data_IF_395860412008
#
_entry.id   IF_395860412008
#
_cell.length_a   1.000
_cell.length_b   1.000
_cell.length_c   1.000
_cell.angle_alpha   90.00
_cell.angle_beta   90.00
_cell.angle_gamma   90.00
#
_symmetry.space_group_name_H-M   'P 1'
#
loop_
_entity.id
_entity.type
_entity.pdbx_description
1 polymer ?
#
# COMPACT_ATOMS: atom_id res chain seq x y z
N UNK A 1 -23.01 -0.67 -32.92
CA UNK A 1 -22.82 -1.03 -31.56
C UNK A 1 -22.12 0.21 -30.96
N UNK A 2 -22.27 0.53 -29.73
CA UNK A 2 -21.73 1.80 -28.96
C UNK A 2 -20.22 1.57 -28.09
N UNK A 3 -19.48 1.93 -28.77
CA UNK A 3 -18.05 1.45 -28.46
C UNK A 3 -17.96 2.44 -27.05
N UNK A 4 -17.92 1.37 -25.93
CA UNK A 4 -17.78 2.01 -24.64
C UNK A 4 -15.98 2.03 -24.47
N UNK A 5 -15.57 3.58 -24.08
CA UNK A 5 -14.03 3.33 -23.25
C UNK A 5 -14.00 2.11 -22.09
N UNK A 6 -12.95 2.33 -21.57
CA UNK A 6 -12.46 1.83 -20.11
C UNK A 6 -13.39 1.81 -18.94
N UNK A 7 -13.07 3.72 -18.52
CA UNK A 7 -13.91 4.61 -17.47
C UNK A 7 -15.98 3.96 -18.12
N UNK A 8 -16.34 3.59 -18.66
CA UNK A 8 -17.48 4.31 -19.50
C UNK A 8 -17.98 2.48 -19.24
N UNK A 9 -17.26 1.50 -19.37
CA UNK A 9 -17.66 0.11 -19.13
C UNK A 9 -17.75 -0.28 -17.51
N UNK A 10 -16.77 0.64 -17.06
CA UNK A 10 -16.82 0.59 -15.18
C UNK A 10 -18.27 1.29 -14.79
N UNK A 11 -18.00 2.30 -15.61
CA UNK A 11 -19.65 3.00 -15.24
C UNK A 11 -20.82 1.87 -15.07
N UNK A 12 -20.93 0.85 -16.57
CA UNK A 12 -21.84 0.41 -17.18
C UNK A 12 -22.19 -0.86 -15.74
N UNK A 13 -20.91 -1.63 -14.89
CA UNK A 13 -20.48 -2.35 -13.95
C UNK A 13 -21.53 -1.48 -12.67
N UNK A 14 -21.65 -0.33 -12.62
CA UNK A 14 -22.56 0.47 -11.58
C UNK A 14 -23.98 0.87 -12.19
N UNK A 15 -24.28 0.41 -13.01
CA UNK A 15 -25.73 0.48 -13.68
C UNK A 15 -26.08 1.84 -14.45
N UNK A 16 -24.88 2.09 -14.55
CA UNK A 16 -25.28 3.49 -15.49
C UNK A 16 -25.58 3.53 -16.57
N UNK A 17 -27.04 4.23 -17.29
CA UNK A 17 -27.43 3.60 -18.55
C UNK A 17 -26.62 4.16 -19.53
N UNK A 18 -27.00 3.92 -21.27
CA UNK A 18 -26.12 3.94 -22.03
C UNK A 18 -26.70 5.53 -22.26
N UNK A 19 -27.57 5.81 -22.00
CA UNK A 19 -28.28 7.08 -22.40
C UNK A 19 -27.56 8.57 -21.39
N UNK A 20 -27.26 7.93 -20.12
CA UNK A 20 -26.28 9.05 -19.55
C UNK A 20 -25.11 8.69 -20.03
N UNK A 21 -24.32 7.72 -20.62
CA UNK A 21 -23.36 7.94 -20.93
C UNK A 21 -22.47 8.76 -22.15
N UNK A 22 -23.83 8.47 -22.93
CA UNK A 22 -24.09 9.56 -23.86
C UNK A 22 -24.13 11.20 -23.69
N UNK A 23 -25.29 11.28 -22.50
CA UNK A 23 -25.10 12.94 -22.41
C UNK A 23 -23.93 13.07 -21.69
N UNK A 24 -23.67 12.35 -20.94
CA UNK A 24 -22.31 12.60 -20.17
C UNK A 24 -20.56 13.14 -21.35
N UNK A 25 -20.77 12.18 -22.43
CA UNK A 25 -19.83 12.31 -23.48
C UNK A 25 -19.98 13.66 -24.27
N UNK A 26 -21.63 14.22 -24.36
CA UNK A 26 -21.73 15.17 -25.09
C UNK A 26 -22.10 16.82 -24.34
N UNK A 27 -21.54 16.37 -23.13
CA UNK A 27 -21.96 17.35 -21.97
C UNK A 27 -20.37 17.90 -21.51
N UNK A 28 -19.53 16.65 -21.67
CA UNK A 28 -18.05 16.87 -21.49
C UNK A 28 -17.84 17.88 -22.81
N UNK A 29 -18.10 17.05 -24.22
CA UNK A 29 -17.63 17.67 -25.03
C UNK A 29 -17.92 18.85 -25.48
N UNK A 30 -19.55 19.72 -24.88
CA UNK A 30 -20.08 20.85 -25.83
C UNK A 30 -19.90 22.02 -24.57
N UNK A 31 -19.90 21.10 -23.47
CA UNK A 31 -20.05 22.13 -22.09
C UNK A 31 -18.93 22.82 -21.53
N UNK A 32 -18.07 21.75 -21.42
CA UNK A 32 -16.74 21.82 -20.94
C UNK A 32 -15.44 21.45 -21.71
N UNK A 33 -16.20 21.15 -23.42
CA UNK A 33 -14.86 21.68 -23.74
C UNK A 33 -13.73 20.39 -23.74
N UNK A 34 -14.27 19.45 -23.54
CA UNK A 34 -13.28 18.23 -23.16
C UNK A 34 -12.47 18.02 -22.11
N UNK A 35 -12.89 19.11 -21.05
CA UNK A 35 -12.31 19.29 -19.23
C UNK A 35 -13.17 17.84 -18.64
N UNK A 36 -12.76 17.21 -18.86
CA UNK A 36 -13.72 15.52 -18.28
C UNK A 36 -13.42 15.82 -16.66
N UNK A 37 -12.38 16.43 -16.19
CA UNK A 37 -12.17 17.11 -14.55
C UNK A 37 -13.42 17.91 -14.24
N UNK A 38 -13.10 18.66 -15.11
CA UNK A 38 -14.43 20.04 -14.48
C UNK A 38 -16.24 19.19 -14.36
N UNK A 39 -16.10 18.75 -15.67
CA UNK A 39 -17.40 17.96 -15.71
C UNK A 39 -17.80 17.18 -14.43
N UNK A 40 -17.01 16.42 -14.03
CA UNK A 40 -17.08 15.29 -13.29
C UNK A 40 -17.07 16.09 -11.93
N UNK A 41 -16.66 16.95 -11.20
CA UNK A 41 -16.63 18.47 -10.26
C UNK A 41 -18.19 18.77 -9.88
N UNK A 42 -18.95 18.50 -11.15
CA UNK A 42 -20.30 19.18 -11.33
C UNK A 42 -21.91 18.00 -11.46
N UNK A 43 -21.01 16.76 -11.91
CA UNK A 43 -21.83 15.84 -12.41
C UNK A 43 -21.30 14.76 -11.78
N UNK A 44 -21.05 14.33 -10.63
CA UNK A 44 -20.64 12.77 -10.30
C UNK A 44 -21.23 11.72 -11.26
N UNK A 45 -20.65 10.40 -11.34
CA UNK A 45 -21.56 9.64 -11.57
C UNK A 45 -21.33 8.74 -10.48
N UNK A 46 -21.01 8.94 -9.37
CA UNK A 46 -20.93 7.84 -7.85
C UNK A 46 -20.73 8.38 -6.72
N UNK A 47 -20.93 7.96 -5.68
CA UNK A 47 -20.49 8.64 -4.68
C UNK A 47 -19.14 8.85 -4.59
N UNK A 48 -18.47 7.69 -5.26
CA UNK A 48 -16.71 8.10 -4.92
C UNK A 48 -16.30 8.87 -5.68
N UNK A 49 -16.75 9.01 -7.30
CA UNK A 49 -16.36 10.12 -8.07
C UNK A 49 -17.27 11.47 -6.90
N UNK A 50 -18.13 12.00 -6.55
CA UNK A 50 -18.50 12.93 -5.56
C UNK A 50 -17.52 13.00 -5.10
N UNK A 51 -16.55 12.38 -4.28
CA UNK A 51 -15.69 12.98 -3.18
C UNK A 51 -14.25 12.92 -3.62
N UNK A 52 -13.84 12.56 -5.00
CA UNK A 52 -12.61 12.94 -6.02
C UNK A 52 -12.70 14.44 -6.50
N UNK A 53 -13.77 14.89 -5.96
CA UNK A 53 -14.11 16.27 -6.57
C UNK A 53 -13.37 17.53 -6.12
N UNK A 54 -12.88 17.12 -4.62
CA UNK A 54 -12.23 18.48 -4.32
C UNK A 54 -10.80 18.64 -3.79
N UNK A 55 -9.98 18.48 -5.08
CA UNK A 55 -8.43 18.12 -5.05
C UNK A 55 -8.09 17.82 -6.34
N UNK A 56 -6.70 18.17 -6.45
CA UNK A 56 -6.19 17.46 -7.38
C UNK A 56 -5.36 15.95 -7.45
N UNK A 57 -6.15 15.01 -7.91
CA UNK A 57 -6.06 13.62 -7.76
C UNK A 57 -4.03 13.55 -7.91
N UNK A 58 -3.77 12.89 -6.60
CA UNK A 58 -2.37 12.62 -7.31
C UNK A 58 -1.75 11.20 -8.13
N UNK A 59 -3.03 10.11 -7.69
CA UNK A 59 -2.91 8.69 -8.49
C UNK A 59 -3.86 9.14 -9.75
N UNK A 60 -3.79 8.38 -11.09
CA UNK A 60 -4.71 8.42 -12.12
C UNK A 60 -5.91 7.35 -11.50
N UNK A 61 -7.07 8.67 -11.52
CA UNK A 61 -7.92 8.28 -10.90
C UNK A 61 -8.64 7.02 -11.33
N UNK A 62 -8.70 6.78 -13.15
CA UNK A 62 -9.12 5.73 -13.69
C UNK A 62 -8.60 4.14 -13.37
N UNK A 63 -7.47 4.48 -13.04
CA UNK A 63 -6.36 3.01 -12.57
C UNK A 63 -6.99 2.68 -11.49
N UNK A 64 -6.77 4.12 -10.82
CA UNK A 64 -7.21 3.94 -9.10
C UNK A 64 -8.61 2.75 -9.50
N UNK A 65 -9.52 3.47 -9.83
CA UNK A 65 -10.93 2.56 -9.69
C UNK A 65 -11.13 1.69 -10.27
N UNK A 66 -10.19 1.02 -11.66
CA UNK A 66 -10.41 -0.10 -11.96
C UNK A 66 -9.22 -1.02 -10.88
N UNK A 67 -8.17 -0.80 -10.21
CA UNK A 67 -7.94 -1.60 -9.09
C UNK A 67 -8.64 -2.04 -8.13
N UNK A 68 -9.39 -0.88 -7.67
CA UNK A 68 -10.36 -0.49 -7.28
C UNK A 68 -11.21 -1.93 -7.03
N UNK A 69 -12.35 -2.10 -8.03
CA UNK A 69 -12.62 -3.47 -8.90
C UNK A 69 -11.74 -5.13 -8.79
N UNK A 70 -10.51 -4.92 -9.37
CA UNK A 70 -9.76 -5.79 -9.03
C UNK A 70 -9.25 -5.99 -8.08
N UNK A 71 -9.23 -5.31 -6.73
CA UNK A 71 -8.77 -5.79 -5.35
C UNK A 71 -9.15 -6.70 -5.22
N UNK A 72 -8.37 -7.94 -4.22
CA UNK A 72 -8.77 -9.65 -4.09
C UNK A 72 -8.92 -9.18 -2.42
N UNK A 73 -9.64 -10.21 -2.05
CA UNK A 73 -9.91 -10.55 -0.57
C UNK A 73 -8.92 -11.11 -0.09
N UNK A 74 -8.44 -11.07 1.34
CA UNK A 74 -7.10 -11.58 1.94
C UNK A 74 -7.86 -13.35 1.89
N UNK A 75 -6.52 -14.05 1.76
CA UNK A 75 -6.91 -15.37 2.52
C UNK A 75 -6.84 -15.58 3.54
N UNK A 76 -5.99 -14.95 4.24
CA UNK A 76 -6.12 -15.22 5.99
C UNK A 76 -6.75 -13.36 6.89
N UNK A 77 -7.70 -13.82 7.73
CA UNK A 77 -7.50 -12.77 8.37
C UNK A 77 -7.08 -13.11 10.25
N UNK A 78 -6.32 -12.54 10.71
CA UNK A 78 -6.06 -12.69 12.17
C UNK A 78 -4.77 -12.57 13.06
N UNK A 79 -4.02 -12.66 13.60
CA UNK A 79 -2.88 -12.42 14.66
C UNK A 79 -1.63 -13.68 14.54
N UNK A 80 -0.35 -12.74 14.38
CA UNK A 80 0.39 -13.03 14.61
C UNK A 80 0.72 -13.68 16.29
N UNK A 81 1.03 -14.88 16.72
CA UNK A 81 1.07 -15.29 17.53
C UNK A 81 2.66 -16.19 18.25
N UNK A 82 2.91 -16.10 19.24
CA UNK A 82 3.99 -16.59 19.66
C UNK A 82 5.36 -15.92 19.64
N UNK A 83 6.27 -15.65 20.62
CA UNK A 83 7.91 -15.23 20.66
C UNK A 83 9.04 -15.61 20.16
N UNK A 84 9.17 -16.93 20.12
CA UNK A 84 10.04 -17.77 19.66
C UNK A 84 10.03 -18.45 18.30
N UNK A 85 8.97 -19.05 18.01
CA UNK A 85 8.17 -19.51 16.91
C UNK A 85 7.04 -19.18 16.50
N UNK A 86 6.69 -18.16 15.92
CA UNK A 86 6.06 -16.82 15.39
C UNK A 86 4.76 -18.13 14.79
N UNK A 87 3.36 -18.04 14.57
CA UNK A 87 2.45 -18.48 14.08
C UNK A 87 1.04 -18.09 13.56
N UNK A 88 0.60 -18.04 12.69
CA UNK A 88 -0.51 -17.31 12.51
C UNK A 88 -1.74 -18.20 12.83
N UNK A 89 -2.31 -16.89 13.80
CA UNK A 89 -3.97 -17.87 14.29
C UNK A 89 -4.88 -16.67 13.41
N UNK A 90 -5.60 -17.53 12.38
CA UNK A 90 -7.08 -17.24 12.18
C UNK A 90 -7.72 -16.93 13.02
N UNK A 91 -8.56 -15.29 12.78
CA UNK A 91 -9.67 -14.87 13.18
C UNK A 91 -10.28 -13.52 12.71
N UNK A 92 -11.57 -13.70 11.99
CA UNK A 92 -11.88 -12.55 11.54
C UNK A 92 -11.92 -11.26 11.70
N UNK A 93 -11.90 -10.99 13.12
CA UNK A 93 -11.57 -9.73 13.97
C UNK A 93 -10.39 -9.44 13.97
N UNK A 94 -9.06 -9.98 13.59
CA UNK A 94 -7.69 -9.40 13.79
C UNK A 94 -7.21 -8.56 12.70
N UNK A 95 -6.01 -7.94 12.81
CA UNK A 95 -5.46 -6.82 12.31
C UNK A 95 -4.56 -7.13 11.46
N UNK A 96 -4.11 -8.31 11.16
CA UNK A 96 -3.40 -9.03 9.50
C UNK A 96 -4.15 -9.62 8.81
N UNK A 97 -4.21 -9.06 7.55
CA UNK A 97 -4.87 -9.19 6.37
C UNK A 97 -3.34 -10.07 5.58
N UNK A 98 -3.66 -11.33 5.18
CA UNK A 98 -2.56 -12.14 4.31
C UNK A 98 -3.29 -12.70 3.01
N UNK A 99 -2.62 -12.42 1.76
CA UNK A 99 -2.91 -12.81 0.40
C UNK A 99 -1.84 -13.49 -0.09
N UNK A 100 -0.63 -14.33 0.76
CA UNK A 100 -0.14 -15.55 0.06
C UNK A 100 -0.31 -16.89 1.37
N UNK A 101 -0.19 -17.98 0.63
CA UNK A 101 -0.85 -19.07 1.57
C UNK A 101 0.17 -19.11 2.64
N UNK A 102 1.51 -19.52 2.57
CA UNK A 102 2.92 -19.55 3.52
C UNK A 102 3.81 -18.64 2.90
N UNK A 103 4.66 -18.06 3.97
CA UNK A 103 6.13 -17.05 3.72
C UNK A 103 6.89 -18.24 2.89
N UNK A 104 7.48 -18.06 2.62
CA UNK A 104 8.64 -18.81 1.79
C UNK A 104 10.31 -18.43 2.68
N UNK A 105 10.52 -19.50 3.29
CA UNK A 105 12.08 -19.64 3.81
C UNK A 105 13.10 -18.69 3.53
N UNK A 106 13.42 -17.82 2.77
CA UNK A 106 14.26 -17.35 1.42
C UNK A 106 14.71 -16.36 2.01
N UNK A 107 16.03 -15.89 2.00
CA UNK A 107 16.76 -14.92 2.49
C UNK A 107 16.48 -13.27 1.71
N UNK A 108 16.69 -12.41 2.07
CA UNK A 108 16.14 -11.54 1.07
C UNK A 108 14.63 -11.07 0.29
N UNK A 109 13.72 -12.50 0.25
CA UNK A 109 12.76 -12.78 -0.22
C UNK A 109 11.65 -11.33 0.22
N UNK A 110 11.65 -10.85 1.31
CA UNK A 110 10.54 -10.23 1.62
C UNK A 110 10.99 -8.58 2.51
N UNK A 111 10.37 -7.45 2.48
CA UNK A 111 10.58 -6.62 2.71
C UNK A 111 9.42 -6.16 3.20
N UNK A 112 9.67 -5.31 4.44
CA UNK A 112 8.53 -4.43 4.92
C UNK A 112 8.55 -2.67 4.95
N UNK A 113 7.76 -2.47 4.87
CA UNK A 113 7.52 -0.87 5.24
C UNK A 113 6.11 -0.05 6.06
N UNK A 114 6.87 0.22 7.19
CA UNK A 114 5.90 0.41 8.41
C UNK A 114 6.02 2.09 8.51
N UNK A 115 4.60 2.72 8.52
CA UNK A 115 4.11 4.27 9.27
C UNK A 115 3.32 4.10 10.41
N UNK A 116 4.13 4.75 11.21
CA UNK A 116 3.70 4.53 12.60
C UNK A 116 2.88 5.78 13.27
N UNK A 117 2.08 5.73 13.30
CA UNK A 117 1.16 6.43 14.39
C UNK A 117 1.44 7.14 15.95
N UNK A 118 0.60 8.29 16.27
CA UNK A 118 1.31 8.27 17.74
C UNK A 118 0.49 7.27 18.87
N UNK A 119 -0.31 6.60 18.33
CA UNK A 119 -1.49 5.50 18.82
C UNK A 119 -1.65 6.57 20.50
N UNK A 120 -2.17 7.63 20.31
CA UNK A 120 -2.77 8.34 21.00
C UNK A 120 -4.50 7.47 21.61
N UNK A 121 -4.10 7.05 23.24
CA UNK A 121 -5.38 6.36 23.95
C UNK A 121 -6.67 7.57 23.47
N UNK A 122 -7.88 6.62 23.68
CA UNK A 122 -8.99 7.43 23.40
C UNK A 122 -8.72 8.38 24.72
N UNK A 123 -8.71 9.90 24.37
CA UNK A 123 -9.28 10.55 25.53
C UNK A 123 -10.83 11.16 25.43
N UNK A 124 -11.80 10.53 26.46
CA UNK A 124 -13.03 10.63 26.09
C UNK A 124 -13.52 11.90 25.91
N UNK A 125 -12.63 12.99 26.70
CA UNK A 125 -13.03 14.17 26.40
C UNK A 125 -12.76 15.61 25.30
N UNK A 126 -11.88 15.23 24.65
CA UNK A 126 -11.86 15.49 23.25
C UNK A 126 -12.82 14.51 22.05
N UNK A 127 -13.82 14.62 22.29
CA UNK A 127 -14.94 14.07 21.55
C UNK A 127 -14.46 12.66 20.41
N UNK A 128 -14.61 11.63 20.64
CA UNK A 128 -14.54 10.19 19.77
C UNK A 128 -13.26 10.53 19.09
N UNK A 129 -12.42 10.98 18.82
CA UNK A 129 -11.11 11.09 17.54
C UNK A 129 -10.15 10.04 18.07
N UNK A 130 -10.60 8.71 17.68
CA UNK A 130 -9.62 7.61 17.99
C UNK A 130 -8.56 7.91 17.40
N UNK A 131 -7.49 7.85 18.26
CA UNK A 131 -5.94 8.13 17.11
C UNK A 131 -5.73 7.33 16.06
N UNK A 132 -4.53 7.89 15.16
CA UNK A 132 -4.59 7.03 13.83
C UNK A 132 -4.29 5.89 13.82
N UNK A 133 -3.85 5.22 12.62
CA UNK A 133 -3.88 3.69 12.32
C UNK A 133 -2.23 3.68 12.10
N UNK A 134 -1.75 2.38 12.70
CA UNK A 134 -0.48 2.04 12.24
C UNK A 134 -0.78 1.12 11.24
N UNK A 135 0.39 1.33 10.14
CA UNK A 135 0.32 0.32 8.78
C UNK A 135 1.64 -0.20 9.08
N UNK A 136 1.52 -1.48 8.62
CA UNK A 136 2.63 -2.62 7.80
C UNK A 136 2.60 -2.70 6.96
N UNK A 137 2.94 -2.82 6.08
CA UNK A 137 2.98 -3.57 4.44
C UNK A 137 4.04 -4.69 4.34
N UNK A 138 4.17 -5.85 4.04
CA UNK A 138 5.02 -6.87 3.65
C UNK A 138 4.88 -6.75 1.93
N UNK A 139 6.17 -6.65 1.12
CA UNK A 139 6.41 -6.92 -0.37
C UNK A 139 7.21 -7.76 -0.49
N UNK A 140 6.58 -8.83 -1.12
CA UNK A 140 7.51 -10.04 -1.88
C UNK A 140 8.27 -9.84 -2.77
N UNK A 141 9.33 -9.58 -3.19
CA UNK A 141 10.06 -8.63 -3.61
C UNK A 141 10.66 -9.32 -5.50
N UNK A 142 10.69 -10.77 -5.53
CA UNK A 142 10.57 -11.55 -6.28
C UNK A 142 9.43 -11.28 -7.82
N UNK A 143 8.25 -11.25 -6.91
CA UNK A 143 7.22 -10.76 -7.79
C UNK A 143 6.54 -9.03 -7.45
N UNK A 144 7.27 -8.13 -6.40
CA UNK A 144 6.81 -7.33 -6.50
C UNK A 144 5.69 -7.09 -5.67
N UNK A 145 5.00 -7.79 -5.28
CA UNK A 145 3.48 -7.93 -4.83
C UNK A 145 3.64 -7.64 -3.28
N UNK A 146 2.60 -7.14 -2.96
CA UNK A 146 2.18 -6.71 -1.73
C UNK A 146 1.74 -7.89 -1.11
N UNK A 147 1.58 -8.70 -0.03
CA UNK A 147 1.46 -10.11 0.82
C UNK A 147 0.43 -10.37 1.75
N UNK A 148 0.64 -9.41 2.28
CA UNK A 148 0.11 -8.82 3.88
C UNK A 148 0.40 -7.20 4.63
N UNK A 149 -0.72 -7.04 5.14
CA UNK A 149 -0.81 -5.93 5.73
C UNK A 149 -1.37 -5.99 7.27
N UNK A 150 -0.57 -5.08 7.93
CA UNK A 150 -1.92 -5.23 9.05
C UNK A 150 -1.66 -3.82 9.27
N UNK A 151 -3.12 -3.41 9.65
CA UNK A 151 -3.73 -1.71 10.00
C UNK A 151 -4.49 -2.10 10.86
N UNK A 152 -3.70 -1.12 12.10
CA UNK A 152 -4.34 -1.51 13.01
C UNK A 152 -3.75 -0.22 14.56
N UNK A 153 -4.84 0.47 15.51
CA UNK A 153 -4.60 1.77 15.94
C UNK A 153 -3.93 0.42 17.92
N UNK A 154 -2.68 0.66 17.56
CA UNK A 154 -1.87 0.12 18.37
C UNK A 154 -0.75 1.18 19.10
N UNK A 155 -0.60 1.37 19.90
CA UNK A 155 0.70 1.83 20.86
C UNK A 155 1.77 1.50 20.40
N UNK A 156 2.95 2.43 19.97
CA UNK A 156 4.16 2.27 19.77
C UNK A 156 4.67 1.17 19.94
N UNK A 157 4.89 0.47 21.26
CA UNK A 157 5.70 -0.69 21.73
C UNK A 157 4.54 -1.76 21.40
N UNK A 158 3.50 -1.78 21.43
CA UNK A 158 2.81 -3.05 20.69
C UNK A 158 2.74 -3.42 19.23
N UNK A 159 3.16 -1.94 18.74
CA UNK A 159 2.97 -2.00 17.10
C UNK A 159 4.98 -2.72 17.35
N UNK A 160 5.52 -1.78 17.61
CA UNK A 160 6.75 -2.71 17.83
C UNK A 160 7.05 -4.36 17.89
N UNK A 161 6.26 -5.17 18.82
CA UNK A 161 5.77 -6.44 18.73
C UNK A 161 5.45 -7.23 17.61
N UNK A 162 4.41 -6.56 17.45
CA UNK A 162 3.99 -7.04 15.53
C UNK A 162 5.21 -7.18 15.03
N UNK A 163 5.60 -5.89 14.19
CA UNK A 163 6.50 -6.20 13.57
C UNK A 163 8.14 -7.13 14.08
N UNK A 164 8.16 -7.37 15.24
CA UNK A 164 9.06 -8.12 15.74
C UNK A 164 8.64 -10.14 14.92
N UNK A 165 6.88 -10.04 15.07
CA UNK A 165 6.97 -11.04 14.88
C UNK A 165 6.45 -11.39 13.49
N UNK A 166 6.39 -10.03 12.60
CA UNK A 166 6.43 -10.07 10.79
C UNK A 166 7.61 -10.19 10.98
N UNK A 167 8.57 -10.12 11.31
CA UNK A 167 9.97 -10.14 10.83
C UNK A 167 10.57 -11.56 11.65
N UNK A 168 10.02 -12.14 12.13
CA UNK A 168 10.13 -13.78 12.47
C UNK A 168 9.41 -14.61 11.63
N UNK A 169 8.23 -14.30 11.51
CA UNK A 169 7.56 -15.07 10.04
C UNK A 169 7.91 -15.08 8.90
N UNK A 170 8.15 -13.66 8.29
CA UNK A 170 8.40 -13.98 6.79
C UNK A 170 9.96 -13.89 7.03
N UNK A 171 10.88 -12.93 7.67
CA UNK A 171 12.28 -13.02 7.87
C UNK A 171 12.41 -11.68 7.10
N UNK A 172 11.86 -10.60 7.12
CA UNK A 172 11.79 -9.38 6.25
C UNK A 172 12.58 -8.36 6.77
N UNK A 173 13.26 -7.91 5.72
CA UNK A 173 14.10 -6.40 5.66
C UNK A 173 12.67 -5.70 6.53
N UNK A 174 13.48 -4.57 7.97
CA UNK A 174 12.33 -3.90 7.72
C UNK A 174 12.31 -2.15 8.25
N UNK A 175 12.31 -1.26 7.01
CA UNK A 175 11.80 0.21 7.02
C UNK A 175 10.98 1.04 7.78
N UNK A 176 11.39 1.51 8.95
CA UNK A 176 10.15 1.93 9.47
C UNK A 176 10.39 3.66 9.49
N UNK A 177 9.09 4.12 9.26
CA UNK A 177 9.07 5.86 9.06
C UNK A 177 9.63 6.54 10.92
N UNK A 178 10.44 7.04 10.74
CA UNK A 178 11.60 7.99 11.47
C UNK A 178 11.64 9.41 11.52
N UNK A 179 10.21 10.14 12.28
CA UNK A 179 10.31 11.25 12.14
C UNK A 179 10.84 11.96 13.39
N UNK A 180 11.58 13.40 13.34
CA UNK A 180 12.24 13.79 14.28
C UNK A 180 10.73 13.77 16.13
N UNK A 181 10.96 13.44 16.97
CA UNK A 181 10.19 13.28 18.17
C UNK A 181 9.26 12.75 17.55
N UNK A 182 8.98 11.77 16.60
CA UNK A 182 7.77 10.68 16.25
C UNK A 182 7.92 8.93 16.97
N UNK A 183 6.70 8.39 16.80
CA UNK A 183 6.22 7.33 17.72
C UNK A 183 7.54 6.31 16.95
N UNK A 184 7.83 6.48 15.63
CA UNK A 184 8.48 5.51 14.78
C UNK A 184 10.18 5.58 15.45
N UNK A 185 10.41 6.20 16.39
CA UNK A 185 11.67 6.22 16.82
C UNK A 185 11.12 5.32 17.90
N UNK A 186 10.05 5.77 18.46
CA UNK A 186 10.10 4.09 19.55
C UNK A 186 9.93 2.92 19.55
N UNK A 187 9.34 2.70 18.41
CA UNK A 187 9.82 1.30 17.83
C UNK A 187 10.92 0.84 17.38
N UNK A 188 11.78 1.82 16.38
CA UNK A 188 13.00 0.79 16.25
C UNK A 188 13.79 1.26 17.53
N UNK A 189 13.48 1.60 18.51
CA UNK A 189 14.46 1.57 19.80
C UNK A 189 14.26 0.14 20.31
N UNK A 190 12.77 0.04 20.83
CA UNK A 190 12.33 -1.31 20.84
C UNK A 190 12.83 -2.54 19.93
N UNK A 191 12.76 -2.28 18.77
CA UNK A 191 13.28 -3.89 17.70
C UNK A 191 14.72 -3.57 18.19
N UNK A 192 15.65 -2.69 17.86
CA UNK A 192 16.80 -2.89 17.64
C UNK A 192 17.64 -3.69 19.42
N UNK A 193 17.01 -3.87 20.29
CA UNK A 193 17.06 -4.81 21.45
C UNK A 193 17.01 -5.81 20.92
N UNK A 194 16.57 -6.50 20.04
CA UNK A 194 16.36 -7.96 19.68
C UNK A 194 17.43 -8.37 18.46
N UNK A 195 18.84 -8.95 18.95
CA UNK A 195 19.53 -9.86 18.14
C UNK A 195 19.15 -10.69 16.97
N UNK A 196 19.85 -10.05 16.25
CA UNK A 196 19.66 -10.28 14.37
C UNK A 196 18.65 -9.81 13.78
N UNK A 197 18.13 -8.83 14.02
CA UNK A 197 17.04 -8.49 13.61
C UNK A 197 17.42 -7.46 12.14
N UNK A 198 16.80 -7.64 11.36
CA UNK A 198 17.44 -6.54 9.94
C UNK A 198 16.36 -5.43 10.21
N UNK A 199 16.73 -4.42 10.75
CA UNK A 199 16.53 -3.14 10.31
C UNK A 199 17.30 -2.03 9.61
N UNK A 200 16.82 -1.63 8.64
CA UNK A 200 17.17 -0.91 7.37
C UNK A 200 17.34 0.69 7.81
N UNK A 201 18.65 0.69 7.34
CA UNK A 201 19.42 2.02 7.43
C UNK A 201 18.58 2.79 6.18
N UNK A 202 18.28 3.97 6.36
CA UNK A 202 18.29 5.06 5.06
C UNK A 202 19.44 6.29 5.26
N UNK A 203 20.04 7.14 4.21
CA UNK A 203 20.67 7.99 3.99
C UNK A 203 19.62 8.65 4.15
N UNK A 204 19.92 9.92 4.63
CA UNK A 204 19.39 11.44 5.40
C UNK A 204 19.47 12.12 4.30
N UNK A 205 18.48 12.18 3.15
CA UNK A 205 18.46 13.49 2.07
C UNK A 205 18.32 14.61 2.20
N UNK A 206 17.99 15.37 3.18
CA UNK A 206 18.32 16.43 4.15
C UNK A 206 19.06 17.65 4.45
N UNK A 207 20.76 16.27 4.23
CA UNK A 207 22.26 17.09 3.98
C UNK A 207 22.58 17.21 3.10
N UNK A 208 23.49 17.91 2.87
CA UNK A 208 24.79 17.66 1.72
C UNK A 208 25.09 16.39 1.43
N UNK A 209 25.35 15.95 0.49
CA UNK A 209 26.02 14.53 0.19
C UNK A 209 27.19 14.22 0.89
N UNK A 210 28.23 14.41 1.46
CA UNK A 210 29.36 14.54 2.44
C UNK A 210 28.80 14.42 3.49
N UNK A 211 27.89 14.86 3.96
CA UNK A 211 27.00 14.52 5.38
C UNK A 211 26.00 13.85 5.72
N UNK A 212 25.58 12.83 4.99
CA UNK A 212 25.20 12.21 4.58
C UNK A 212 25.42 11.12 5.56
N UNK A 213 24.96 10.52 6.75
CA UNK A 213 24.81 9.71 7.59
C UNK A 213 23.82 8.49 7.71
N UNK A 214 24.22 7.27 7.17
CA UNK A 214 23.02 6.10 7.47
C UNK A 214 22.46 6.65 8.59
N UNK A 215 20.59 6.34 8.81
CA UNK A 215 20.23 6.29 9.99
C UNK A 215 18.86 5.19 9.83
N UNK A 216 18.69 4.62 11.16
CA UNK A 216 17.70 3.73 10.97
C UNK A 216 16.15 4.38 10.90
N UNK A 217 15.75 3.64 9.26
CA UNK A 217 14.41 3.79 9.20
C UNK A 217 14.26 5.18 8.54
N UNK A 218 13.16 5.80 7.97
CA UNK A 218 12.83 6.50 7.04
C UNK A 218 12.43 7.67 7.75
N UNK A 219 13.19 8.98 7.19
CA UNK A 219 12.71 10.24 7.94
C UNK A 219 11.99 10.91 6.28
N UNK A 220 10.01 10.66 6.91
CA UNK A 220 9.44 11.67 6.13
C UNK A 220 9.69 12.88 6.41
N UNK A 221 10.34 13.77 5.79
CA UNK A 221 10.39 14.82 5.33
C UNK A 221 9.22 15.49 4.17
N UNK A 222 8.89 17.33 3.98
CA UNK A 222 8.48 17.52 2.38
C UNK A 222 9.27 17.03 1.91
N UNK A 223 10.60 16.90 1.57
CA UNK A 223 11.43 16.48 0.18
C UNK A 223 11.46 14.84 0.18
N UNK A 224 11.52 14.51 1.21
CA UNK A 224 11.45 12.73 0.94
C UNK A 224 10.24 12.21 0.99
N UNK A 225 8.95 12.61 1.63
CA UNK A 225 7.60 12.55 0.98
C UNK A 225 7.50 12.81 -0.20
N UNK A 226 8.12 13.35 -0.75
CA UNK A 226 7.68 13.99 -2.44
C UNK A 226 8.39 12.85 -3.44
N UNK A 227 9.71 12.56 -2.65
CA UNK A 227 10.02 10.88 -3.53
C UNK A 227 9.43 9.78 -3.16
N UNK A 228 9.07 9.51 -1.80
CA UNK A 228 7.93 8.53 -1.57
C UNK A 228 6.68 8.62 -2.81
N UNK A 229 6.16 9.81 -2.78
CA UNK A 229 4.87 9.83 -3.50
C UNK A 229 4.87 9.99 -5.08
N UNK A 230 6.25 10.46 -5.43
CA UNK A 230 6.49 10.57 -7.12
C UNK A 230 6.94 9.19 -7.53
N UNK A 231 7.36 8.33 -6.82
CA UNK A 231 8.02 6.99 -7.05
C UNK A 231 6.78 5.87 -6.90
N UNK A 232 6.30 5.61 -6.21
CA UNK A 232 4.83 5.54 -5.88
C UNK A 232 3.82 5.99 -7.33
N UNK A 233 3.82 6.82 -7.75
CA UNK A 233 2.79 7.03 -9.17
C UNK A 233 3.68 6.68 -9.77
N UNK A 234 5.01 6.45 -10.15
CA UNK A 234 5.73 5.74 -11.27
C UNK A 234 5.14 4.52 -11.74
N UNK A 235 5.04 3.93 -10.21
CA UNK A 235 5.26 2.00 -10.42
C UNK A 235 3.71 2.29 -10.30
N UNK A 236 2.66 2.88 -10.02
CA UNK A 236 1.70 2.69 -10.23
C UNK A 236 0.87 3.00 -11.84
N UNK A 237 1.58 3.80 -12.32
CA UNK A 237 1.56 4.30 -13.80
C UNK A 237 2.05 3.01 -14.68
N UNK A 238 3.37 2.36 -14.17
CA UNK A 238 3.92 1.46 -15.03
C UNK A 238 3.55 -0.07 -14.68
N UNK A 239 2.60 0.10 -13.85
CA UNK A 239 1.77 -1.11 -13.57
C UNK A 239 3.24 -2.26 -12.86
N UNK A 240 3.72 -2.11 -12.17
CA UNK A 240 5.02 -3.36 -12.44
C UNK A 240 5.31 -3.54 -10.91
N UNK A 241 3.67 -3.77 -10.44
CA UNK A 241 3.49 -4.39 -8.89
C UNK A 241 2.50 -4.61 -8.81
N UNK A 242 1.74 -5.82 -7.88
CA UNK A 242 0.60 -5.82 -7.22
C UNK A 242 0.50 -5.85 -6.13
N UNK A 243 -0.71 -5.13 -6.08
CA UNK A 243 -1.27 -4.85 -4.50
C UNK A 243 -2.29 -5.12 -4.70
N UNK A 244 -3.27 -6.32 -3.63
CA UNK A 244 -4.65 -6.42 -3.62
C UNK A 244 -5.40 -6.17 -2.73
N UNK A 245 -4.88 -5.19 -1.53
CA UNK A 245 -5.96 -4.10 -0.79
C UNK A 245 -6.39 -3.38 -1.40
N UNK A 246 -8.34 -3.54 -1.04
CA UNK A 246 -9.07 -2.62 -1.50
C UNK A 246 -8.99 -1.17 -0.63
N UNK A 247 -8.32 -0.94 -0.09
CA UNK A 247 -8.31 0.11 1.47
C UNK A 247 -7.55 0.50 0.58
N UNK A 248 -5.92 0.06 0.21
CA UNK A 248 -4.86 1.02 -0.19
C UNK A 248 -5.37 1.85 -1.54
N UNK A 249 -6.18 1.39 -2.27
CA UNK A 249 -7.00 1.77 -3.54
C UNK A 249 -7.64 3.02 -3.37
N UNK A 250 -8.54 2.46 -2.24
CA UNK A 250 -9.13 3.85 -1.70
C UNK A 250 -8.13 4.99 -1.32
N UNK A 251 -7.45 4.71 -0.17
CA UNK A 251 -6.37 5.81 -0.10
C UNK A 251 -5.96 6.50 -1.45
N UNK A 252 -5.20 5.50 -1.76
CA UNK A 252 -4.69 6.87 -3.46
C UNK A 252 -5.92 7.34 -3.63
N UNK A 253 -7.29 6.98 -4.29
CA UNK A 253 -8.87 7.70 -4.71
C UNK A 253 -8.74 9.06 -3.46
N UNK A 254 -8.07 8.85 -2.39
CA UNK A 254 -8.59 10.45 -1.75
C UNK A 254 -7.43 11.09 -1.22
N UNK A 255 -6.38 10.53 -1.90
CA UNK A 255 -4.62 11.50 -2.27
C UNK A 255 -4.63 12.85 -3.38
N UNK A 256 -4.69 13.51 -2.07
CA UNK A 256 -4.61 15.00 -3.63
C UNK A 256 -3.35 15.66 -3.46
N UNK A 257 -3.63 16.64 -4.13
CA UNK A 257 -2.26 17.68 -4.28
C UNK A 257 -3.05 18.73 -3.82
N UNK A 258 -2.38 19.56 -2.77
CA UNK A 258 -2.60 21.08 -2.55
C UNK A 258 -2.56 22.21 -3.49
N UNK A 259 -3.11 23.31 -3.43
CA UNK A 259 -2.47 24.42 -3.92
C UNK A 259 -1.15 24.79 -3.99
N UNK A 260 -0.79 24.82 -3.12
CA UNK A 260 1.00 25.10 -2.89
C UNK A 260 2.08 23.33 -3.05
N UNK A 261 1.23 22.86 -3.89
CA UNK A 261 2.22 21.52 -4.26
C UNK A 261 2.03 20.37 -3.02
N UNK A 262 1.98 20.47 -2.06
CA UNK A 262 1.64 19.35 -0.75
C UNK A 262 0.91 17.86 -1.62
N UNK A 263 0.97 17.00 -0.95
CA UNK A 263 -0.03 15.97 -1.00
C UNK A 263 -0.33 15.30 0.23
N UNK A 264 -1.14 14.62 0.30
CA UNK A 264 -1.90 14.49 1.72
C UNK A 264 -3.00 13.54 1.22
N UNK A 265 -3.84 12.99 2.39
CA UNK A 265 -5.22 12.96 2.39
C UNK A 265 -5.82 13.99 2.25
N UNK A 266 -7.21 13.57 1.74
CA UNK A 266 -8.31 14.60 1.53
C UNK A 266 -8.80 14.54 3.54
N UNK A 267 -9.37 15.68 3.78
CA UNK A 267 -9.88 16.19 5.24
C UNK A 267 -10.29 14.93 5.30
N UNK A 268 -9.90 14.00 7.13
CA UNK A 268 -11.22 12.93 6.92
C UNK A 268 -10.62 11.65 6.60
N UNK A 269 -9.87 11.76 5.84
CA UNK A 269 -9.04 10.36 4.95
C UNK A 269 -7.92 9.73 6.07
N UNK A 270 -7.39 8.52 5.21
CA UNK A 270 -6.28 8.03 5.60
C UNK A 270 -5.37 8.13 4.41
N UNK A 271 -4.10 8.16 4.59
CA UNK A 271 -2.93 7.77 3.88
C UNK A 271 -1.79 6.39 4.39
N UNK A 272 -2.31 5.93 5.53
CA UNK A 272 -1.30 4.91 6.05
C UNK A 272 -0.94 4.26 5.24
N UNK A 273 -1.84 3.36 4.48
CA UNK A 273 -1.43 2.38 3.84
C UNK A 273 -0.57 2.74 2.15
N UNK A 274 -0.81 3.97 2.04
CA UNK A 274 -0.05 5.11 0.37
C UNK A 274 1.30 4.88 1.59
N UNK A 275 1.79 5.36 2.61
CA UNK A 275 3.16 5.79 3.09
C UNK A 275 3.86 4.50 3.30
N UNK A 276 3.24 3.76 3.81
CA UNK A 276 3.20 2.31 4.16
C UNK A 276 3.89 1.14 3.06
N UNK A 277 3.33 1.68 2.03
CA UNK A 277 3.76 1.03 0.64
C UNK A 277 5.26 1.80 -0.22
N UNK A 278 4.67 3.05 0.28
CA UNK A 278 6.02 3.54 -0.48
C UNK A 278 6.70 3.94 0.37
N UNK A 279 7.14 3.71 1.68
CA UNK A 279 8.20 3.31 2.46
C UNK A 279 8.63 1.44 1.90
N UNK A 280 8.22 1.10 1.67
CA UNK A 280 8.29 -0.53 1.34
C UNK A 280 8.46 -0.23 -0.11
N UNK A 281 8.95 0.09 -0.86
CA UNK A 281 9.60 0.15 -2.11
C UNK A 281 11.06 0.85 -1.45
N UNK A 282 11.07 1.63 -1.25
CA UNK A 282 12.37 1.98 -0.36
C UNK A 282 13.49 0.94 0.08
N UNK A 283 12.15 0.07 1.55
CA UNK A 283 13.10 -1.23 1.79
C UNK A 283 13.52 -2.12 0.65
N UNK A 284 12.98 -2.30 -0.40
CA UNK A 284 13.28 -3.48 -1.36
C UNK A 284 14.63 -2.72 -2.10
N UNK A 285 14.69 -1.27 -2.05
CA UNK A 285 15.96 -0.41 -3.15
C UNK A 285 17.00 -0.71 -1.84
N UNK A 286 17.42 -1.04 -0.61
CA UNK A 286 17.94 -1.02 0.29
C UNK A 286 18.29 -2.48 0.65
N UNK A 287 17.91 -3.42 0.43
CA UNK A 287 18.17 -4.88 0.41
C UNK A 287 18.97 -5.18 -0.84
N UNK A 288 19.60 -6.38 -0.41
CA UNK A 288 20.22 -6.98 -1.22
C UNK A 288 19.81 -7.84 -2.23
N UNK A 289 20.19 -7.90 -3.80
CA UNK A 289 19.25 -8.37 -4.82
C UNK A 289 19.29 -9.75 -5.11
N UNK A 290 20.17 -10.74 -4.26
CA UNK A 290 19.66 -11.93 -4.56
C UNK A 290 19.22 -12.80 -3.78
N UNK A 291 18.48 -13.73 -4.11
CA UNK A 291 17.59 -14.91 -2.66
C UNK A 291 18.40 -15.74 -2.70
N UNK A 292 18.57 -16.58 -1.19
CA UNK A 292 19.02 -17.21 -1.04
C UNK A 292 18.23 -18.36 -0.06
N UNK A 293 17.82 -19.44 -0.27
CA UNK A 293 17.14 -20.19 0.26
C UNK A 293 17.58 -20.26 1.47
N UNK A 294 17.03 -20.33 3.06
CA UNK A 294 17.38 -20.85 4.25
C UNK A 294 17.79 -22.29 4.66
N UNK A 295 18.89 -22.56 4.59
CA UNK A 295 18.98 -23.81 4.57
C UNK A 295 18.57 -24.44 6.40
N UNK A 296 18.24 -25.52 6.34
CA UNK A 296 17.59 -26.18 7.73
C UNK A 296 16.42 -25.84 7.89
N UNK A 297 15.35 -24.59 7.24
CA UNK A 297 13.90 -24.67 7.13
C UNK A 297 13.03 -26.14 6.75
N UNK A 298 12.65 -26.76 7.43
CA UNK A 298 11.44 -28.13 6.67
C UNK A 298 11.12 -27.37 5.47
N UNK A 299 11.14 -27.89 4.31
CA UNK A 299 9.98 -28.21 3.56
C UNK A 299 8.96 -28.51 3.87
N UNK A 300 8.20 -27.42 3.70
CA UNK A 300 6.91 -27.70 3.89
C UNK A 300 6.12 -28.89 3.03
N UNK A 301 5.24 -29.70 2.99
CA UNK A 301 5.19 -30.76 1.38
C UNK A 301 4.30 -30.24 0.73
N UNK A 302 3.80 -28.99 1.25
CA UNK A 302 2.79 -28.33 0.37
C UNK A 302 3.32 -27.27 -0.60
N UNK A 303 4.57 -27.12 -0.79
CA UNK A 303 4.92 -25.93 -2.12
C UNK A 303 4.81 -26.76 -3.18
N UNK A 304 4.70 -27.91 -3.46
CA UNK A 304 5.04 -28.71 -4.84
C UNK A 304 3.41 -28.56 -5.21
N UNK A 305 2.33 -28.82 -4.95
CA UNK A 305 1.31 -29.49 -5.09
C UNK A 305 0.47 -28.11 -5.24
N UNK A 306 0.43 -27.31 -5.72
CA UNK A 306 -0.67 -26.09 -5.71
C UNK A 306 0.14 -24.97 -6.22
N UNK A 307 0.02 -25.13 -7.36
CA UNK A 307 -0.02 -24.27 -8.90
C UNK A 307 -0.92 -22.76 -8.46
N UNK A 308 -1.37 -22.21 -7.80
CA UNK A 308 -1.81 -21.12 -7.71
C UNK A 308 -1.55 -20.11 -8.65
N UNK A 309 -2.88 -20.18 -9.48
CA UNK A 309 -2.04 -19.09 -10.85
C UNK A 309 -1.40 -17.85 -10.61
N UNK A 310 -0.43 -17.77 -11.03
CA UNK A 310 0.57 -16.74 -10.70
C UNK A 310 -0.24 -15.35 -11.63
N UNK A 311 -0.42 -14.76 -10.25
CA UNK A 311 -1.06 -13.41 -10.59
C UNK A 311 -0.58 -12.92 -12.25
N UNK A 312 0.83 -12.81 -12.22
CA UNK A 312 1.63 -12.11 -13.30
C UNK A 312 1.18 -13.22 -14.37
N UNK A 313 1.00 -14.43 -14.48
CA UNK A 313 0.05 -15.25 -15.90
C UNK A 313 -0.98 -14.45 -16.31
N UNK A 314 -1.70 -14.10 -15.37
CA UNK A 314 -2.84 -13.15 -15.49
C UNK A 314 -2.88 -11.95 -16.46
N UNK A 315 -2.07 -11.29 -16.41
CA UNK A 315 -1.52 -9.83 -17.14
C UNK A 315 -1.04 -10.50 -18.47
N UNK A 316 0.01 -11.52 -18.19
CA UNK A 316 0.05 -11.63 -19.79
C UNK A 316 -1.14 -13.00 -20.72
N UNK A 317 -1.56 -13.51 -20.16
CA UNK A 317 -2.56 -14.11 -20.50
C UNK A 317 -3.83 -13.19 -21.28
N UNK A 318 -3.96 -11.83 -20.86
CA UNK A 318 -4.35 -11.14 -21.59
C UNK A 318 -4.01 -10.26 -22.77
N UNK A 319 -2.45 -9.89 -22.71
CA UNK A 319 -1.62 -9.20 -23.99
C UNK A 319 -1.77 -10.89 -24.93
N UNK A 320 -1.53 -11.63 -24.59
CA UNK A 320 -2.28 -12.28 -25.83
C UNK A 320 -3.32 -12.88 -26.56
N UNK A 321 -4.42 -12.37 -25.66
CA UNK A 321 -5.63 -12.92 -26.14
C UNK A 321 -6.34 -11.77 -26.96
N UNK A 322 -5.27 -10.38 -26.51
CA UNK A 322 -5.80 -9.70 -27.30
C UNK A 322 -4.83 -9.25 -28.97
N UNK A 323 -4.75 -10.05 -29.20
CA UNK A 323 -3.66 -10.12 -30.61
C UNK A 323 -3.79 -11.53 -31.32
N UNK A 324 -4.74 -12.17 -31.11
CA UNK A 324 -5.61 -13.17 -31.69
C UNK A 324 -6.51 -12.95 -32.43
N UNK A 325 -7.42 -11.59 -32.56
CA UNK A 325 -8.45 -11.06 -33.05
C UNK A 325 -8.70 -10.39 -34.15
#
# INVERSE_FOLDING_TARGET
EVKLDSEERLLRKESISLEKLNWRRETIRSVYKGDDEAFRQQYPATSDEAFLTSGRPVFPAIRVREKISEALKPLKIGYLEGVKDVKFREDPKGYWEIWEQWPEKVENLYCLGADVAEGLAIVPELGNRGGDYSCAKILRRDYRQFVARLHARLDPDLFADELLKAWKYWGCGLLIESNPGGSGNVVIRALKSYPGINLLRARSLSKPHEDRKEEFGWKTMKDTKRLLIDELLENIREENFIEPSKNFWYECSTYVRDEKGATNAQSRKYDDEVIANAIAFQADKLMPLFFKPITGAEETPLSREYDVPRLHNLSQARVMEENYV
#
